data_IF_919832008583
#
_entry.id   IF_919832008583
#
_cell.length_a   1.000
_cell.length_b   1.000
_cell.length_c   1.000
_cell.angle_alpha   90.00
_cell.angle_beta   90.00
_cell.angle_gamma   90.00
#
_symmetry.space_group_name_H-M   'P 1'
#
loop_
_entity.id
_entity.type
_entity.pdbx_description
1 polymer ?
#
# COMPACT_ATOMS: atom_id res chain seq x y z
N UNK A 1 14.24 14.36 -17.61
CA UNK A 1 12.56 13.40 -17.01
C UNK A 1 13.13 13.40 -15.76
N UNK A 2 12.24 14.57 -14.90
CA UNK A 2 12.23 14.52 -13.12
C UNK A 2 12.12 12.90 -12.78
N UNK A 3 12.44 12.27 -11.79
CA UNK A 3 11.82 11.38 -11.52
C UNK A 3 11.00 12.04 -10.74
N UNK A 4 9.89 11.79 -10.50
CA UNK A 4 8.59 12.00 -10.03
C UNK A 4 9.06 11.26 -8.12
N UNK A 5 9.29 11.99 -7.50
CA UNK A 5 9.52 11.46 -5.95
C UNK A 5 8.26 11.40 -5.10
N UNK A 6 7.40 10.56 -4.32
CA UNK A 6 6.40 10.39 -3.70
C UNK A 6 6.84 10.77 -2.09
N UNK A 7 5.94 11.52 -1.75
CA UNK A 7 6.30 11.68 0.05
C UNK A 7 5.31 10.36 0.50
N UNK A 8 5.54 9.99 1.87
CA UNK A 8 5.13 9.36 2.65
C UNK A 8 3.58 9.43 2.66
N UNK A 9 3.28 10.67 3.01
CA UNK A 9 1.75 10.90 3.10
C UNK A 9 0.81 10.62 1.34
N UNK A 10 1.82 11.01 0.34
CA UNK A 10 1.15 10.22 -0.68
C UNK A 10 0.94 9.04 -1.01
N UNK A 11 2.04 8.10 -0.63
CA UNK A 11 1.88 6.96 -0.54
C UNK A 11 0.47 6.27 0.48
N UNK A 12 0.30 6.64 1.82
CA UNK A 12 -0.29 6.71 2.42
C UNK A 12 -1.99 6.75 2.00
N UNK A 13 -2.50 8.02 1.03
CA UNK A 13 -3.74 8.36 0.59
C UNK A 13 -3.80 7.17 -0.58
N UNK A 14 -2.72 6.87 -1.57
CA UNK A 14 -2.79 5.94 -2.80
C UNK A 14 -3.30 5.36 -2.51
N UNK A 15 -2.71 4.26 -1.15
CA UNK A 15 -2.84 3.06 -0.69
C UNK A 15 -3.95 2.80 -0.37
N UNK A 16 -4.78 3.76 1.01
CA UNK A 16 -6.17 3.77 1.04
C UNK A 16 -6.84 4.21 -0.03
N UNK A 17 -6.62 4.67 -0.89
CA UNK A 17 -7.57 4.79 -1.93
C UNK A 17 -7.58 3.60 -2.88
N UNK A 18 -6.83 3.00 -3.21
CA UNK A 18 -6.56 1.37 -3.52
C UNK A 18 -7.17 0.32 -2.79
N UNK A 19 -7.10 0.58 -1.33
CA UNK A 19 -7.87 -0.49 -0.60
C UNK A 19 -8.98 -0.05 -0.74
N UNK A 20 -9.94 1.05 -0.17
CA UNK A 20 -10.83 1.38 -0.55
C UNK A 20 -11.79 1.40 -1.63
N UNK A 21 -11.09 0.88 -2.99
CA UNK A 21 -11.90 0.82 -4.10
C UNK A 21 -11.69 -0.46 -4.15
N UNK A 22 -11.04 -1.17 -3.49
CA UNK A 22 -11.57 -2.94 -3.90
C UNK A 22 -12.21 -3.41 -2.74
N UNK A 23 -12.62 -3.02 -1.83
CA UNK A 23 -13.27 -3.33 -0.58
C UNK A 23 -15.05 -2.69 -0.65
N UNK A 24 -14.57 -1.73 -1.74
CA UNK A 24 -16.08 -0.88 -1.58
C UNK A 24 -16.34 -0.05 -0.79
N UNK A 25 -15.45 0.02 0.40
CA UNK A 25 -15.87 0.84 1.87
C UNK A 25 -15.13 2.36 1.31
N UNK A 26 -15.43 3.09 2.61
CA UNK A 26 -15.10 4.30 2.75
C UNK A 26 -13.31 4.89 2.75
N UNK A 27 -12.71 5.06 2.46
CA UNK A 27 -11.72 6.02 2.51
C UNK A 27 -11.35 6.13 4.07
N UNK A 28 -12.23 7.14 4.60
CA UNK A 28 -12.41 7.42 5.86
C UNK A 28 -12.78 5.83 6.92
N UNK A 29 -13.16 5.12 6.77
CA UNK A 29 -13.44 4.05 7.43
C UNK A 29 -12.53 2.65 7.03
N UNK A 30 -11.93 2.85 6.12
CA UNK A 30 -10.66 1.83 6.16
C UNK A 30 -8.97 2.58 6.48
N UNK A 31 -9.26 3.94 6.57
CA UNK A 31 -8.59 4.45 7.28
C UNK A 31 -8.38 4.80 9.26
N UNK A 32 -9.51 4.80 9.24
CA UNK A 32 -10.02 4.30 11.07
C UNK A 32 -9.96 3.36 10.87
N UNK A 33 -10.30 2.10 10.60
CA UNK A 33 -9.50 0.94 10.64
C UNK A 33 -8.61 0.17 10.06
N UNK A 34 -7.35 1.29 10.35
CA UNK A 34 -6.03 0.26 9.48
C UNK A 34 -5.20 -0.01 9.64
N UNK A 35 -5.68 -0.79 11.64
CA UNK A 35 -4.64 -2.21 11.87
C UNK A 35 -6.04 -2.68 12.26
N UNK A 36 -7.00 -2.96 11.35
CA UNK A 36 -7.88 -4.14 11.19
C UNK A 36 -7.26 -5.59 10.50
N UNK A 37 -7.80 -6.02 10.62
CA UNK A 37 -7.11 -7.54 10.09
C UNK A 37 -7.95 -7.82 8.78
N UNK A 38 -7.36 -7.50 7.63
CA UNK A 38 -8.21 -7.77 6.13
C UNK A 38 -9.21 -9.16 6.36
N UNK A 39 -8.66 -9.77 6.58
CA UNK A 39 -8.97 -11.39 6.43
C UNK A 39 -10.30 -11.53 7.30
N UNK A 40 -9.89 -11.12 8.48
CA UNK A 40 -10.51 -11.37 9.57
C UNK A 40 -12.10 -10.27 10.23
N UNK A 41 -11.92 -9.22 9.70
CA UNK A 41 -12.45 -8.13 10.05
C UNK A 41 -13.17 -7.64 8.78
N UNK A 42 -12.61 -6.99 7.26
CA UNK A 42 -13.31 -6.39 6.25
C UNK A 42 -13.42 -7.81 4.96
N UNK A 43 -13.73 -9.00 5.55
CA UNK A 43 -13.32 -9.96 4.88
C UNK A 43 -13.16 -10.16 3.60
N UNK A 44 -11.96 -10.02 3.40
CA UNK A 44 -10.59 -9.35 2.12
C UNK A 44 -10.43 -10.79 2.20
N UNK A 45 -10.66 -11.92 0.88
CA UNK A 45 -10.18 -12.81 0.51
C UNK A 45 -8.90 -12.76 -0.45
N UNK A 46 -8.13 -13.40 -0.52
CA UNK A 46 -6.75 -13.90 -0.93
C UNK A 46 -6.48 -13.52 -2.53
N UNK A 47 -7.79 -13.58 -3.30
CA UNK A 47 -8.39 -12.82 -4.68
C UNK A 47 -8.31 -10.71 -4.94
N UNK A 48 -8.94 -10.53 -3.44
CA UNK A 48 -8.84 -8.95 -3.32
C UNK A 48 -7.73 -8.57 -2.71
N UNK A 49 -6.93 -9.40 -2.32
CA UNK A 49 -5.75 -8.91 -1.37
C UNK A 49 -4.53 -8.96 -2.84
N UNK A 50 -4.78 -9.50 -3.94
CA UNK A 50 -4.05 -9.99 -5.31
C UNK A 50 -4.27 -8.66 -5.93
N UNK A 51 -5.13 -8.10 -6.12
CA UNK A 51 -5.89 -7.08 -6.89
C UNK A 51 -5.58 -5.47 -5.99
N UNK A 52 -5.46 -5.49 -4.56
CA UNK A 52 -4.86 -4.28 -4.01
C UNK A 52 -3.42 -4.51 -4.37
N UNK A 53 -2.27 -5.74 -4.64
CA UNK A 53 -0.91 -5.72 -5.07
C UNK A 53 -1.05 -5.05 -6.47
N UNK A 54 -1.74 -5.68 -7.35
CA UNK A 54 -1.77 -5.34 -8.73
C UNK A 54 -1.99 -3.58 -8.64
N UNK A 55 -2.76 -3.54 -8.21
CA UNK A 55 -3.07 -2.32 -8.27
C UNK A 55 -2.15 -1.14 -7.82
N UNK A 56 -1.67 -1.39 -6.70
CA UNK A 56 -0.40 -0.81 -5.83
C UNK A 56 0.75 -0.62 -7.04
N UNK A 57 1.20 -1.61 -7.32
CA UNK A 57 2.28 -2.11 -9.05
C UNK A 57 1.80 -1.61 -10.08
N UNK A 58 0.87 -1.18 -10.23
CA UNK A 58 0.21 0.01 -11.42
C UNK A 58 0.52 1.33 -11.30
N UNK A 59 0.03 1.43 -9.94
CA UNK A 59 -0.06 2.89 -9.50
C UNK A 59 1.28 3.30 -9.18
N UNK A 60 2.08 2.62 -8.37
CA UNK A 60 3.34 3.31 -8.08
C UNK A 60 4.16 2.75 -9.69
N UNK A 61 4.34 1.94 -10.66
CA UNK A 61 4.97 1.76 -11.42
C UNK A 61 6.42 1.25 -10.53
N UNK A 62 5.58 0.34 -9.49
CA UNK A 62 6.78 -0.81 -9.14
C UNK A 62 6.53 -2.30 -9.48
N UNK A 63 7.84 -3.44 -9.03
CA UNK A 63 6.99 -4.54 -8.82
C UNK A 63 7.12 -5.09 -7.25
N UNK A 64 6.08 -5.48 -7.08
CA UNK A 64 6.08 -6.53 -5.29
C UNK A 64 6.00 -7.84 -6.02
N UNK A 65 7.36 -9.06 -5.64
CA UNK A 65 7.32 -9.97 -5.44
C UNK A 65 5.70 -10.38 -4.76
N UNK A 66 5.19 -11.76 -5.26
CA UNK A 66 3.96 -12.39 -4.60
C UNK A 66 4.56 -12.71 -2.78
N UNK A 67 5.32 -12.98 -2.48
CA UNK A 67 5.38 -13.67 -1.16
C UNK A 67 5.52 -12.08 -0.25
N UNK A 68 5.32 -10.90 -0.95
CA UNK A 68 4.93 -9.27 0.17
C UNK A 68 3.39 -9.70 0.15
N UNK A 69 2.92 -10.64 -0.20
CA UNK A 69 1.17 -10.75 -0.36
C UNK A 69 0.81 -11.09 1.48
N UNK A 70 1.23 -11.77 1.58
CA UNK A 70 1.29 -12.32 3.57
C UNK A 70 1.34 -10.51 4.09
N UNK A 71 2.00 -9.73 3.66
CA UNK A 71 2.23 -7.90 4.29
C UNK A 71 0.46 -7.67 4.37
N UNK A 72 -0.12 -8.00 3.37
CA UNK A 72 -1.66 -7.42 2.76
C UNK A 72 -2.55 -7.81 3.83
N UNK A 73 -2.23 -7.64 5.16
CA UNK A 73 -3.25 -8.31 6.15
C UNK A 73 -3.78 -7.03 6.87
N UNK A 74 -3.57 -5.89 6.35
CA UNK A 74 -4.03 -4.58 6.94
C UNK A 74 -3.89 -3.18 6.13
N UNK A 75 -4.39 -2.23 6.50
CA UNK A 75 -4.14 -1.18 5.54
C UNK A 75 -2.51 -1.02 5.68
N UNK A 76 -1.72 -0.52 7.30
CA UNK A 76 -0.94 -0.36 8.05
C UNK A 76 0.03 -1.46 7.53
N UNK A 77 -0.21 -2.38 7.40
CA UNK A 77 0.87 -3.45 6.85
C UNK A 77 1.35 -3.71 4.94
N UNK A 78 -0.19 -2.88 4.15
CA UNK A 78 0.08 -2.62 2.87
C UNK A 78 1.01 -1.52 2.82
N UNK A 79 0.62 -0.71 3.62
CA UNK A 79 0.86 1.06 3.34
C UNK A 79 2.90 0.73 3.43
N UNK A 80 3.41 -0.30 4.89
CA UNK A 80 4.83 0.06 5.27
C UNK A 80 5.62 -1.37 3.77
N UNK A 81 4.63 -1.90 3.01
CA UNK A 81 5.07 -2.71 2.54
C UNK A 81 5.60 -2.26 1.23
N UNK A 82 4.85 -1.23 0.60
CA UNK A 82 4.38 -0.03 -0.33
C UNK A 82 5.64 0.91 -0.88
N UNK A 83 5.63 1.63 1.13
CA UNK A 83 6.99 2.01 1.20
C UNK A 83 8.50 1.95 1.43
N UNK A 84 8.44 0.43 1.60
CA UNK A 84 9.82 -0.28 1.96
C UNK A 84 9.87 -0.51 0.27
N UNK A 85 9.00 -1.12 -0.17
CA UNK A 85 9.30 -1.09 -2.15
C UNK A 85 9.90 0.15 -2.89
N UNK A 86 8.95 1.23 -2.59
CA UNK A 86 9.28 2.48 -2.86
C UNK A 86 10.67 3.00 -2.61
N UNK A 87 11.19 2.95 -1.21
CA UNK A 87 11.92 3.13 -0.95
C UNK A 87 13.40 2.29 -1.60
N UNK A 88 13.44 1.20 -2.05
CA UNK A 88 14.34 0.26 -2.52
C UNK A 88 14.70 0.86 -3.82
N UNK A 89 13.22 0.73 -4.38
CA UNK A 89 13.41 1.40 -6.07
C UNK A 89 14.27 3.26 -5.89
N UNK A 90 14.34 4.01 -4.64
CA UNK A 90 15.06 5.52 -4.68
C UNK A 90 13.55 6.37 -5.18
N UNK A 91 12.49 5.92 -4.81
CA UNK A 91 10.92 6.77 -5.46
C UNK A 91 10.15 7.30 -4.09
N UNK A 92 10.52 7.32 -2.99
CA UNK A 92 10.35 7.73 -1.79
C UNK A 92 10.70 9.08 -1.30
N UNK A 93 10.45 10.12 -0.56
CA UNK A 93 10.99 11.14 -0.56
C UNK A 93 10.63 10.91 1.31
N UNK A 94 11.89 10.80 1.97
CA UNK A 94 12.11 10.63 3.07
C UNK A 94 12.65 9.08 3.53
N UNK A 95 14.16 8.82 3.60
CA UNK A 95 14.84 9.61 5.04
C UNK A 95 16.06 10.01 4.08
N UNK A 96 16.83 11.38 5.16
CA UNK A 96 18.17 11.06 4.76
C UNK A 96 18.47 10.04 4.91
N UNK A 97 19.79 9.74 4.23
CA UNK A 97 20.40 8.62 4.33
C UNK A 97 21.33 9.20 5.69
N UNK A 98 20.89 8.24 6.89
CA UNK A 98 21.62 8.84 8.52
C UNK A 98 22.99 8.72 7.75
N UNK A 99 23.89 9.59 7.74
CA UNK A 99 25.25 9.96 7.82
C UNK A 99 25.86 9.34 9.03
#
# INVERSE_FOLDING_TARGET
MYLETLSTEEVEKEVTAIVAEVTELDREEIWQKREANFFKELEIDSLLALEILALIEKKFKIQIPEEKLVDITSLTGTINMTKAVLSENGRLKGEPQKA
#
